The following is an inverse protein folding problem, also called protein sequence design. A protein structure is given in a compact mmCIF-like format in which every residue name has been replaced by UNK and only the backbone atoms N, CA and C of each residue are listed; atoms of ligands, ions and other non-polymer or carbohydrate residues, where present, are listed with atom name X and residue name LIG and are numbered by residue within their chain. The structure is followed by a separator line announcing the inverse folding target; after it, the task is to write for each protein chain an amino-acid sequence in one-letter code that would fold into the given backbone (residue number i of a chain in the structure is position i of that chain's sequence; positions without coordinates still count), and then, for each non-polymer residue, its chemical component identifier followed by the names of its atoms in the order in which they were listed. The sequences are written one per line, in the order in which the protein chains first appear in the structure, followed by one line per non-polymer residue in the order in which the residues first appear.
data_IF_550856173703
#
_entry.id   IF_550856173703
#
_cell.length_a   1.000
_cell.length_b   1.000
_cell.length_c   1.000
_cell.angle_alpha   90.00
_cell.angle_beta   90.00
_cell.angle_gamma   90.00
#
_symmetry.space_group_name_H-M   'P 1'
#
loop_
_entity.id
_entity.type
_entity.pdbx_description
1 polymer ?
#
# COMPACT_ATOMS: atom_id res chain seq x y z
N UNK A 1 -28.01 -76.73 26.05
CA UNK A 1 -27.06 -76.09 26.82
C UNK A 1 -25.92 -75.62 26.05
N UNK A 2 -25.92 -74.15 25.56
CA UNK A 2 -25.16 -73.49 25.15
C UNK A 2 -25.27 -71.89 25.23
N UNK A 3 -24.68 -71.02 25.86
CA UNK A 3 -25.42 -70.08 26.59
C UNK A 3 -24.77 -68.99 25.18
N UNK A 4 -25.53 -68.19 24.62
CA UNK A 4 -25.05 -67.59 23.65
C UNK A 4 -24.86 -66.21 23.91
N UNK A 5 -23.63 -65.31 24.56
CA UNK A 5 -23.10 -64.07 24.59
C UNK A 5 -23.16 -63.36 23.49
N UNK A 6 -24.20 -62.19 23.74
CA UNK A 6 -24.57 -60.78 23.14
C UNK A 6 -23.56 -60.13 23.07
N UNK A 7 -22.41 -59.39 22.36
CA UNK A 7 -21.63 -58.79 22.83
C UNK A 7 -22.46 -57.15 22.01
N UNK A 8 -22.84 -56.44 23.16
CA UNK A 8 -23.08 -55.26 22.72
C UNK A 8 -22.13 -54.22 22.09
N UNK A 9 -21.95 -54.29 20.88
CA UNK A 9 -21.20 -53.05 20.35
C UNK A 9 -21.72 -51.81 20.70
N UNK A 10 -20.96 -51.20 21.53
CA UNK A 10 -20.74 -49.53 22.50
C UNK A 10 -20.58 -49.01 20.78
N UNK A 11 -21.59 -48.02 20.41
CA UNK A 11 -20.78 -46.90 19.39
C UNK A 11 -20.55 -45.52 20.14
N UNK A 12 -18.25 -45.59 20.13
CA UNK A 12 -18.34 -44.25 20.52
C UNK A 12 -18.35 -43.55 19.52
N UNK A 13 -18.97 -42.09 19.69
CA UNK A 13 -19.15 -41.17 18.85
C UNK A 13 -18.01 -40.37 19.35
N UNK A 14 -16.99 -40.41 18.47
CA UNK A 14 -16.03 -39.76 18.55
C UNK A 14 -16.20 -38.27 18.52
N UNK A 15 -16.91 -37.13 18.78
CA UNK A 15 -16.68 -35.34 18.54
C UNK A 15 -15.72 -35.22 18.03
N UNK A 16 -15.63 -35.12 17.02
CA UNK A 16 -14.47 -34.02 16.20
C UNK A 16 -14.75 -32.95 16.63
N UNK A 17 -14.27 -31.83 17.43
CA UNK A 17 -14.59 -31.04 17.48
C UNK A 17 -13.19 -30.21 16.65
N UNK A 18 -13.82 -29.45 15.56
CA UNK A 18 -13.21 -29.01 14.72
C UNK A 18 -13.13 -27.44 14.65
N UNK A 19 -12.41 -27.36 15.99
CA UNK A 19 -11.76 -25.59 16.49
C UNK A 19 -11.22 -24.84 14.81
N UNK A 20 -12.19 -24.23 14.21
CA UNK A 20 -12.12 -23.60 13.33
C UNK A 20 -11.87 -22.41 13.85
N UNK A 21 -10.29 -22.51 14.39
CA UNK A 21 -9.60 -20.93 14.59
C UNK A 21 -9.86 -20.00 13.07
N UNK A 22 -10.73 -19.13 12.98
CA UNK A 22 -10.88 -18.17 11.97
C UNK A 22 -10.03 -17.52 12.59
N UNK A 23 -8.50 -17.24 11.58
CA UNK A 23 -7.71 -16.48 11.55
C UNK A 23 -8.10 -15.52 10.98
N UNK A 24 -8.71 -14.50 12.36
CA UNK A 24 -9.16 -13.06 11.83
C UNK A 24 -7.66 -12.87 11.54
N UNK A 25 -7.55 -11.85 10.46
CA UNK A 25 -6.49 -11.25 9.68
C UNK A 25 -6.35 -9.79 10.19
N UNK A 26 -6.15 -9.55 11.87
CA UNK A 26 -6.01 -8.12 12.31
C UNK A 26 -5.17 -7.72 11.20
N UNK A 27 -5.98 -6.78 10.22
CA UNK A 27 -5.42 -5.74 8.93
C UNK A 27 -4.86 -4.58 10.49
N UNK A 28 -3.74 -5.17 11.07
CA UNK A 28 -2.79 -3.72 11.63
C UNK A 28 -2.77 -2.54 11.00
N UNK A 29 -3.63 -2.06 10.75
CA UNK A 29 -3.77 -0.70 10.15
C UNK A 29 -2.84 0.00 11.34
N UNK A 30 -1.46 0.75 10.73
CA UNK A 30 -1.22 1.01 11.89
C UNK A 30 -1.34 2.45 11.76
N UNK A 31 -1.42 3.34 12.65
CA UNK A 31 -1.93 4.76 13.17
C UNK A 31 -0.85 5.57 12.22
N UNK A 32 -1.44 6.45 11.24
CA UNK A 32 -0.31 7.55 10.57
C UNK A 32 0.27 8.42 11.13
N UNK A 33 1.32 8.92 11.22
CA UNK A 33 1.90 9.80 11.70
C UNK A 33 1.85 11.03 10.61
N UNK A 34 0.40 11.50 11.20
CA UNK A 34 0.06 12.70 10.19
C UNK A 34 0.89 13.95 11.09
N UNK A 35 0.89 14.98 10.45
CA UNK A 35 1.34 16.12 11.26
C UNK A 35 -0.44 16.95 10.71
N UNK A 36 -0.67 18.01 11.51
CA UNK A 36 -2.25 19.00 11.72
C UNK A 36 -1.83 20.03 11.97
N UNK A 37 -2.64 21.12 11.26
CA UNK A 37 -2.53 22.43 11.15
C UNK A 37 -3.50 22.99 11.13
N UNK A 38 -3.84 24.02 11.72
CA UNK A 38 -5.29 24.61 12.34
C UNK A 38 -5.69 25.66 11.10
N UNK A 39 -4.07 25.91 10.60
CA UNK A 39 -4.43 27.31 9.77
C UNK A 39 -2.82 27.25 8.67
N UNK A 40 -3.09 28.25 7.74
CA UNK A 40 -1.57 28.38 7.09
C UNK A 40 -0.75 28.99 7.54
N UNK A 41 -0.89 30.09 8.71
CA UNK A 41 0.23 30.36 9.49
C UNK A 41 0.97 29.25 10.52
N UNK A 42 0.12 28.05 11.22
CA UNK A 42 0.97 26.89 12.21
C UNK A 42 1.89 26.15 11.12
N UNK A 43 1.42 25.83 9.49
CA UNK A 43 1.93 25.53 8.49
C UNK A 43 3.45 26.20 8.18
N UNK A 44 3.13 27.57 7.83
CA UNK A 44 4.59 28.41 7.24
C UNK A 44 5.84 28.21 8.40
N UNK A 45 4.84 28.10 9.63
CA UNK A 45 6.18 28.22 10.84
C UNK A 45 6.54 27.30 11.17
N UNK A 46 6.16 26.15 10.95
CA UNK A 46 6.52 24.47 10.89
C UNK A 46 7.62 24.73 10.08
N UNK A 47 7.60 25.05 9.28
CA UNK A 47 8.72 25.41 7.82
C UNK A 47 10.19 26.19 7.87
N UNK A 48 9.40 26.84 9.13
CA UNK A 48 10.61 28.16 9.49
C UNK A 48 11.74 27.61 9.76
N UNK A 49 12.59 27.99 9.48
CA UNK A 49 14.33 27.51 10.12
C UNK A 49 14.47 28.31 11.27
N UNK A 50 14.61 28.16 12.35
CA UNK A 50 14.16 28.92 13.52
C UNK A 50 15.92 28.03 14.68
N UNK A 51 16.56 27.19 13.92
CA UNK A 51 18.10 26.55 14.31
C UNK A 51 17.96 25.18 15.07
N UNK A 52 16.59 25.62 16.40
CA UNK A 52 16.47 24.42 16.69
C UNK A 52 15.16 23.34 16.40
N UNK A 53 14.60 23.64 15.15
CA UNK A 53 13.69 22.61 14.83
C UNK A 53 13.59 21.21 14.67
N UNK A 54 12.87 20.57 14.65
CA UNK A 54 12.68 19.34 14.87
C UNK A 54 13.13 18.60 13.31
N UNK A 55 14.28 17.61 12.96
CA UNK A 55 14.32 16.68 11.51
C UNK A 55 13.21 16.65 10.75
N UNK A 56 13.09 17.27 9.79
CA UNK A 56 11.81 16.94 8.52
C UNK A 56 12.55 15.91 7.54
N UNK A 57 11.98 15.12 7.73
CA UNK A 57 12.06 13.85 6.44
C UNK A 57 11.31 14.23 5.22
N UNK A 58 11.82 14.38 3.74
CA UNK A 58 10.96 14.76 2.65
C UNK A 58 11.53 13.02 1.68
N UNK A 59 10.09 11.92 1.38
CA UNK A 59 10.74 10.97 0.55
C UNK A 59 9.99 11.43 -0.64
N UNK A 60 11.47 11.40 -1.24
CA UNK A 60 11.80 11.26 -2.72
C UNK A 60 10.81 10.28 -3.36
N UNK A 61 9.69 10.35 -4.18
CA UNK A 61 8.61 9.81 -4.56
C UNK A 61 7.84 8.47 -3.61
N UNK A 62 8.55 9.59 -2.70
CA UNK A 62 7.46 8.25 -1.67
C UNK A 62 8.43 7.56 -1.25
N UNK A 63 9.37 7.12 -1.21
CA UNK A 63 10.43 6.48 -0.66
C UNK A 63 10.89 5.32 -1.61
N UNK A 64 11.91 4.52 -1.40
CA UNK A 64 13.08 3.34 -2.00
C UNK A 64 12.45 2.18 -0.52
N UNK A 65 11.31 1.77 -0.43
CA UNK A 65 11.35 0.35 0.09
C UNK A 65 11.01 -1.09 -0.46
N UNK A 66 11.26 -1.93 0.15
CA UNK A 66 10.89 -3.27 -1.46
C UNK A 66 9.70 -3.47 -0.92
N UNK A 67 9.21 -4.07 -2.28
CA UNK A 67 7.63 -4.24 -2.39
C UNK A 67 6.99 -3.48 -2.67
N UNK A 68 7.53 -1.93 -2.66
CA UNK A 68 6.46 -0.70 -2.93
C UNK A 68 6.97 0.13 -3.97
N UNK A 69 6.14 0.43 -5.25
CA UNK A 69 6.30 1.10 -6.01
C UNK A 69 6.93 2.82 -5.91
N UNK A 70 7.83 3.90 -6.70
CA UNK A 70 8.12 4.77 -6.24
C UNK A 70 6.46 5.80 -6.76
N UNK A 71 6.17 6.49 -6.70
CA UNK A 71 4.72 7.56 -6.53
C UNK A 71 4.06 6.44 -6.50
N UNK A 72 3.97 5.89 -5.26
CA UNK A 72 2.55 4.81 -4.94
C UNK A 72 1.81 5.44 -3.89
N UNK A 73 0.68 5.38 -3.59
CA UNK A 73 -0.15 5.35 -2.12
C UNK A 73 0.15 4.66 -1.14
N UNK A 74 0.33 3.40 -1.45
CA UNK A 74 0.98 2.28 -0.61
C UNK A 74 2.35 2.64 -0.14
N UNK A 75 3.04 2.96 -0.66
CA UNK A 75 4.43 3.79 -0.47
C UNK A 75 4.72 4.71 0.42
N UNK A 76 4.00 5.66 0.23
CA UNK A 76 3.38 6.64 1.24
C UNK A 76 2.88 6.12 2.75
N UNK A 77 1.76 5.50 2.28
CA UNK A 77 1.46 5.34 3.44
C UNK A 77 2.31 4.31 4.87
N UNK A 78 3.47 3.42 4.05
CA UNK A 78 4.17 2.71 4.79
C UNK A 78 4.96 4.00 5.06
N UNK A 79 5.93 4.55 4.81
CA UNK A 79 6.44 5.65 5.41
C UNK A 79 5.34 6.63 6.30
N UNK A 80 4.25 6.98 6.37
CA UNK A 80 3.88 7.09 7.19
C UNK A 80 3.43 6.26 8.68
N UNK A 81 3.58 5.43 8.65
CA UNK A 81 3.19 4.61 9.53
C UNK A 81 5.01 4.45 10.06
N UNK A 82 5.64 4.86 10.25
CA UNK A 82 7.16 4.73 10.32
C UNK A 82 7.31 6.18 10.94
N UNK A 83 6.80 7.63 10.19
CA UNK A 83 7.29 8.46 10.95
C UNK A 83 6.27 9.76 10.17
N UNK A 84 6.32 10.91 10.86
CA UNK A 84 6.06 11.98 10.19
C UNK A 84 7.03 12.50 9.01
N UNK A 85 6.45 12.54 7.92
CA UNK A 85 7.27 12.79 6.19
C UNK A 85 6.28 14.15 5.17
N UNK A 86 7.00 14.85 4.20
CA UNK A 86 6.21 15.09 3.37
C UNK A 86 6.97 14.67 2.38
N UNK A 87 6.16 14.26 1.05
CA UNK A 87 6.60 14.16 -0.18
C UNK A 87 7.40 14.94 -1.30
N UNK A 88 8.41 14.81 -1.97
CA UNK A 88 8.50 14.91 -3.29
C UNK A 88 7.33 13.84 -4.41
N UNK A 89 6.49 14.23 -5.07
CA UNK A 89 5.70 13.79 -6.07
C UNK A 89 6.23 14.12 -7.24
N UNK A 90 5.78 13.46 -8.83
CA UNK A 90 5.86 13.77 -10.15
C UNK A 90 4.47 13.36 -10.68
N UNK A 91 3.85 14.45 -10.65
CA UNK A 91 2.67 14.93 -11.37
C UNK A 91 2.96 15.15 -12.87
N UNK A 92 1.80 14.07 -13.64
CA UNK A 92 1.88 13.91 -15.25
C UNK A 92 0.40 13.81 -15.59
N UNK A 93 0.09 14.62 -17.00
CA UNK A 93 -1.15 14.37 -17.60
C UNK A 93 -1.51 13.30 -18.58
N UNK A 94 -2.63 12.73 -18.72
CA UNK A 94 -2.80 11.79 -19.45
C UNK A 94 -3.20 12.47 -20.75
N UNK A 95 -3.53 11.68 -21.55
CA UNK A 95 -4.09 11.81 -23.03
C UNK A 95 -5.91 12.66 -22.84
N UNK A 96 -6.13 12.41 -21.75
CA UNK A 96 -7.50 12.78 -21.27
C UNK A 96 -7.55 13.79 -20.03
N UNK A 97 -6.10 14.55 -20.00
CA UNK A 97 -6.24 15.50 -19.29
C UNK A 97 -6.12 15.29 -17.77
N UNK A 98 -6.27 14.02 -17.41
CA UNK A 98 -5.88 13.54 -16.00
C UNK A 98 -4.84 13.37 -15.37
N UNK A 99 -4.71 14.32 -14.12
CA UNK A 99 -3.24 13.97 -13.22
C UNK A 99 -3.07 13.46 -12.39
N UNK A 100 -1.95 12.21 -13.09
CA UNK A 100 -1.53 11.01 -12.21
C UNK A 100 0.34 11.24 -11.72
N UNK A 101 0.53 10.27 -10.98
CA UNK A 101 1.72 10.71 -10.70
C UNK A 101 2.27 9.35 -10.90
N UNK A 102 3.47 10.05 -11.85
CA UNK A 102 4.11 9.34 -12.50
C UNK A 102 5.84 10.13 -12.82
N UNK A 103 7.21 9.49 -12.55
CA UNK A 103 8.15 10.26 -12.79
C UNK A 103 8.63 10.20 -14.50
N UNK A 104 9.04 8.82 -15.28
CA UNK A 104 9.04 9.23 -16.37
C UNK A 104 8.07 9.41 -17.21
N UNK A 105 8.52 10.23 -18.58
CA UNK A 105 7.01 10.15 -19.37
C UNK A 105 6.92 9.00 -19.75
N UNK A 106 7.25 7.89 -20.11
CA UNK A 106 7.22 6.81 -20.59
C UNK A 106 6.56 5.79 -19.41
N UNK A 107 5.62 4.74 -19.56
CA UNK A 107 5.50 3.61 -18.48
C UNK A 107 6.16 2.45 -18.38
N UNK A 108 7.55 2.06 -19.20
CA UNK A 108 8.40 1.14 -19.36
C UNK A 108 9.18 0.89 -18.23
N UNK A 109 9.38 1.32 -17.82
CA UNK A 109 10.54 0.99 -16.69
C UNK A 109 9.84 0.65 -15.42
N UNK A 110 8.70 1.83 -14.56
CA UNK A 110 7.88 1.86 -13.65
C UNK A 110 6.47 0.95 -13.46
N UNK A 111 6.11 0.06 -15.01
CA UNK A 111 4.75 0.02 -15.05
C UNK A 111 4.82 -1.56 -15.75
N UNK A 112 3.77 -2.16 -15.57
CA UNK A 112 3.60 -3.36 -16.51
C UNK A 112 2.91 -2.65 -17.96
N UNK A 113 2.65 -1.48 -18.20
CA UNK A 113 2.55 -0.53 -19.48
C UNK A 113 3.73 -0.35 -20.29
N UNK A 114 3.61 -0.02 -21.64
CA UNK A 114 4.79 0.78 -22.68
C UNK A 114 4.28 2.03 -23.20
N UNK A 115 4.93 2.80 -23.72
CA UNK A 115 4.86 3.99 -24.44
C UNK A 115 4.52 5.18 -23.54
N UNK A 116 4.31 6.00 -24.15
CA UNK A 116 4.19 7.79 -23.12
C UNK A 116 2.72 7.56 -22.56
N UNK A 117 3.06 8.37 -21.32
CA UNK A 117 2.00 8.87 -20.32
C UNK A 117 0.73 9.69 -21.08
N UNK A 118 1.18 10.46 -21.73
CA UNK A 118 0.11 11.36 -22.25
C UNK A 118 -0.55 10.58 -23.69
N UNK A 119 0.17 9.43 -24.16
CA UNK A 119 -0.80 9.03 -24.76
C UNK A 119 -1.73 7.91 -24.86
N UNK A 120 -2.05 7.58 -23.30
CA UNK A 120 -2.98 6.57 -22.87
C UNK A 120 -3.97 7.80 -21.91
N UNK A 121 -5.21 7.33 -22.08
CA UNK A 121 -6.02 7.37 -21.30
C UNK A 121 -6.10 7.08 -19.26
N UNK A 122 -6.64 7.73 -18.92
CA UNK A 122 -6.51 7.05 -17.13
C UNK A 122 -7.50 6.11 -17.13
N UNK A 123 -8.35 5.57 -17.83
CA UNK A 123 -8.82 4.23 -17.90
C UNK A 123 -8.38 3.12 -18.44
N UNK A 124 -7.17 3.58 -19.21
CA UNK A 124 -6.30 2.52 -20.09
C UNK A 124 -5.40 2.50 -18.62
N UNK A 125 -4.40 3.51 -17.75
CA UNK A 125 -3.63 3.57 -17.11
C UNK A 125 -4.14 2.87 -15.85
N UNK A 126 -5.04 3.08 -15.36
CA UNK A 126 -5.85 2.66 -14.19
C UNK A 126 -5.47 0.70 -13.92
N UNK A 127 -5.63 0.53 -15.31
CA UNK A 127 -5.42 -1.16 -15.51
C UNK A 127 -4.15 -1.71 -15.47
N UNK A 128 -3.00 -0.83 -15.50
CA UNK A 128 -1.90 -1.28 -15.38
C UNK A 128 -1.20 -1.48 -13.61
N UNK A 129 -0.25 -2.33 -13.43
CA UNK A 129 0.69 -2.29 -12.21
C UNK A 129 2.12 -1.91 -12.24
N UNK A 130 2.23 -1.29 -11.15
CA UNK A 130 3.50 -0.75 -10.62
C UNK A 130 4.88 -1.66 -10.64
N UNK A 131 6.08 -1.23 -10.54
CA UNK A 131 6.64 -2.05 -10.13
C UNK A 131 7.42 -1.41 -9.47
N UNK A 132 8.19 -2.19 -8.28
CA UNK A 132 8.93 -1.43 -7.60
C UNK A 132 10.73 -1.48 -8.17
N UNK A 133 11.77 -1.12 -7.61
CA UNK A 133 12.66 -0.58 -7.79
C UNK A 133 13.72 -2.08 -8.63
N UNK A 134 12.88 -3.15 -8.09
CA UNK A 134 14.04 -3.86 -8.62
C UNK A 134 13.65 -4.63 -9.73
N UNK A 135 12.55 -4.11 -10.54
CA UNK A 135 11.67 -4.68 -11.25
C UNK A 135 10.38 -5.44 -11.19
N UNK A 136 9.97 -5.75 -10.08
CA UNK A 136 9.37 -6.93 -9.79
C UNK A 136 7.92 -5.88 -9.72
N UNK A 137 6.39 -7.10 -9.94
CA UNK A 137 5.30 -6.58 -10.55
C UNK A 137 4.95 -6.42 -9.18
N UNK A 138 4.21 -5.37 -8.77
CA UNK A 138 3.93 -5.19 -7.15
C UNK A 138 2.03 -4.99 -7.50
N UNK A 139 1.65 -5.21 -6.15
CA UNK A 139 0.02 -4.90 -6.16
C UNK A 139 -0.62 -3.25 -6.31
N UNK A 140 0.45 -2.19 -6.39
CA UNK A 140 0.38 -1.36 -6.47
C UNK A 140 0.02 -0.45 -7.51
N UNK A 141 -1.04 0.65 -7.77
CA UNK A 141 -1.54 1.32 -9.30
C UNK A 141 -0.62 2.33 -9.33
N UNK A 142 -0.63 3.02 -10.51
CA UNK A 142 -0.60 4.21 -10.65
C UNK A 142 -1.65 5.33 -10.35
N UNK A 143 -1.32 6.47 -8.86
CA UNK A 143 -2.53 7.12 -8.28
C UNK A 143 -2.76 8.14 -9.10
N UNK A 144 -4.31 8.77 -8.79
CA UNK A 144 -4.40 10.66 -9.22
C UNK A 144 -3.98 11.06 -8.13
N UNK A 145 -3.62 12.62 -8.37
CA UNK A 145 -3.56 13.45 -7.66
C UNK A 145 -4.81 13.61 -7.29
#
# INVERSE_FOLDING_TARGET
MKSCMVLRRGLVASLMFLLLSGIQSVSAQGKLHLLKFDDVTQLRDFFKYTGNGSIIVSGHRGGYEEGYSENCIEGLGNVLKQMPAFFEIDPRLTKDSVIVLMHDATLDRTTTGTGKVCDHTWKELQKLRLKDHSGKVTNCKIPTL
#
